data_IF_808892589471
#
_entry.id   IF_808892589471
#
_cell.length_a   1.000
_cell.length_b   1.000
_cell.length_c   1.000
_cell.angle_alpha   90.00
_cell.angle_beta   90.00
_cell.angle_gamma   90.00
#
_symmetry.space_group_name_H-M   'P 1'
#
loop_
_entity.id
_entity.type
_entity.pdbx_description
1 polymer ?
#
# COMPACT_ATOMS: atom_id res chain seq x y z
N UNK A 1 -10.36 -9.14 -14.00
CA UNK A 1 -9.22 -10.27 -14.17
C UNK A 1 -8.24 -10.11 -13.05
N UNK A 2 -8.47 -11.16 -12.10
CA UNK A 2 -8.03 -10.98 -10.73
C UNK A 2 -6.21 -10.36 -10.36
N UNK A 3 -5.96 -9.90 -9.76
CA UNK A 3 -4.99 -9.46 -8.97
C UNK A 3 -4.31 -10.57 -8.56
N UNK A 4 -3.51 -11.09 -9.80
CA UNK A 4 -2.32 -12.04 -9.54
C UNK A 4 -0.95 -11.43 -8.78
N UNK A 5 -1.17 -10.45 -8.68
CA UNK A 5 0.44 -9.67 -7.36
C UNK A 5 0.34 -10.74 -6.30
N UNK A 6 1.27 -11.22 -6.55
CA UNK A 6 1.59 -12.61 -5.51
C UNK A 6 1.45 -11.46 -3.67
N UNK A 7 0.33 -11.54 -3.47
CA UNK A 7 0.94 -10.93 -1.71
C UNK A 7 1.96 -11.74 -0.70
N UNK A 8 2.63 -11.14 -0.99
CA UNK A 8 3.70 -11.84 0.15
C UNK A 8 3.40 -11.82 1.72
N UNK A 9 3.46 -12.91 2.24
CA UNK A 9 3.20 -13.15 3.84
C UNK A 9 4.67 -13.25 4.27
N UNK A 10 4.62 -12.45 5.46
CA UNK A 10 6.52 -12.20 6.01
C UNK A 10 6.23 -13.20 7.46
N UNK A 11 6.54 -14.11 8.39
CA UNK A 11 6.84 -14.72 9.43
C UNK A 11 7.80 -13.37 10.40
N UNK A 12 7.33 -12.72 11.24
CA UNK A 12 8.27 -12.12 12.55
C UNK A 12 8.15 -12.56 13.70
N UNK A 13 8.69 -13.78 14.13
CA UNK A 13 9.50 -14.43 15.27
C UNK A 13 9.55 -13.73 16.58
N UNK A 14 8.67 -13.72 17.63
CA UNK A 14 8.77 -12.84 18.97
C UNK A 14 8.25 -11.65 19.33
N UNK A 15 7.57 -11.35 18.08
CA UNK A 15 6.71 -10.39 17.86
C UNK A 15 5.43 -10.08 18.25
N UNK A 16 4.21 -9.32 19.09
CA UNK A 16 3.09 -9.60 19.06
C UNK A 16 2.53 -8.73 17.96
N UNK A 17 1.34 -8.98 17.57
CA UNK A 17 0.33 -8.12 16.47
C UNK A 17 -0.14 -6.82 16.60
N UNK A 18 -0.02 -6.28 18.07
CA UNK A 18 -0.25 -5.36 18.93
C UNK A 18 0.82 -4.14 18.33
N UNK A 19 2.18 -4.87 18.72
CA UNK A 19 3.57 -3.90 18.38
C UNK A 19 3.49 -4.19 17.14
N UNK A 20 3.43 -4.80 16.21
CA UNK A 20 3.79 -4.83 14.91
C UNK A 20 2.80 -3.35 14.16
N UNK A 21 1.52 -3.54 14.41
CA UNK A 21 0.54 -3.05 14.20
C UNK A 21 1.10 -1.25 14.62
N UNK A 22 1.19 -1.27 15.64
CA UNK A 22 2.01 0.07 16.02
C UNK A 22 3.35 0.67 15.09
N UNK A 23 4.12 -0.19 14.85
CA UNK A 23 5.11 -0.01 14.32
C UNK A 23 5.22 0.34 12.77
N UNK A 24 3.55 -0.70 12.39
CA UNK A 24 3.29 0.20 10.99
C UNK A 24 2.42 1.46 10.46
N UNK A 25 1.39 1.68 12.28
CA UNK A 25 1.06 2.69 11.81
C UNK A 25 2.11 3.85 12.44
N UNK A 26 3.18 3.64 12.86
CA UNK A 26 3.92 4.84 13.01
C UNK A 26 5.08 5.16 11.45
N UNK A 27 4.95 3.81 11.02
CA UNK A 27 5.69 3.64 9.36
C UNK A 27 4.98 4.79 8.74
N UNK A 28 3.65 4.65 8.42
CA UNK A 28 2.95 5.59 7.73
C UNK A 28 3.16 6.58 8.11
N UNK A 29 2.79 7.42 9.05
CA UNK A 29 3.30 8.57 9.48
C UNK A 29 4.53 9.31 9.13
N UNK A 30 5.36 8.51 9.30
CA UNK A 30 6.93 8.49 8.89
C UNK A 30 6.57 8.64 7.73
N UNK A 31 6.06 8.58 6.68
CA UNK A 31 6.11 8.30 5.66
C UNK A 31 4.84 9.48 4.79
N UNK A 32 4.56 10.15 5.78
CA UNK A 32 3.07 11.15 5.58
C UNK A 32 2.18 10.72 4.90
N UNK A 33 1.93 9.28 5.01
CA UNK A 33 0.94 8.49 4.61
C UNK A 33 -0.97 8.47 5.97
N UNK A 34 -1.46 9.50 5.62
CA UNK A 34 -3.00 9.47 6.41
C UNK A 34 -3.45 7.70 6.47
N UNK A 35 -3.34 6.93 7.92
CA UNK A 35 -4.45 5.92 7.63
C UNK A 35 -5.45 6.22 7.77
N UNK A 36 -6.64 5.52 6.61
CA UNK A 36 -8.05 5.74 6.43
C UNK A 36 -8.57 4.52 7.19
N UNK A 37 -8.19 3.47 7.32
CA UNK A 37 -8.13 2.32 7.91
C UNK A 37 -7.38 2.32 9.04
N UNK A 38 -7.34 1.87 10.41
CA UNK A 38 -6.54 1.10 11.54
C UNK A 38 -7.47 0.84 12.22
N UNK A 39 -8.08 -0.60 12.27
CA UNK A 39 -8.74 -2.14 12.81
C UNK A 39 -7.04 -2.66 13.87
N UNK A 40 -7.93 -2.68 14.77
CA UNK A 40 -6.92 -3.55 15.97
C UNK A 40 -6.84 -4.76 15.90
N UNK A 41 -8.61 -4.66 15.61
CA UNK A 41 -9.22 -6.31 16.24
C UNK A 41 -9.11 -6.88 14.64
N UNK A 42 -8.89 -6.69 13.78
CA UNK A 42 -9.00 -7.67 12.18
C UNK A 42 -7.30 -7.63 12.38
N UNK A 43 -6.41 -6.69 12.33
CA UNK A 43 -4.88 -6.82 12.37
C UNK A 43 -4.77 -5.55 11.31
N UNK A 44 -5.78 -4.40 10.68
CA UNK A 44 -5.34 -4.00 9.46
C UNK A 44 -5.35 -2.53 9.72
N UNK A 45 -4.34 -2.32 8.80
CA UNK A 45 -4.05 -0.57 8.54
C UNK A 45 -4.05 -0.41 7.44
N UNK A 46 -4.81 0.79 6.38
CA UNK A 46 -4.74 0.71 5.20
C UNK A 46 -4.52 2.60 5.24
N UNK A 47 -4.46 2.60 4.05
CA UNK A 47 -4.25 4.35 3.54
C UNK A 47 -4.64 4.51 2.33
N UNK A 48 -4.73 5.82 1.68
CA UNK A 48 -4.62 6.03 0.08
C UNK A 48 -4.27 7.57 0.11
N UNK A 49 -3.85 7.69 -1.02
CA UNK A 49 -3.89 8.90 -1.33
C UNK A 49 -3.32 8.89 -3.04
N UNK A 50 -2.81 10.20 -3.15
CA UNK A 50 -2.66 10.65 -4.65
C UNK A 50 -1.39 11.61 -4.50
N UNK A 51 -0.47 12.41 -3.39
CA UNK A 51 0.87 12.90 -4.28
C UNK A 51 1.48 12.09 -5.21
N UNK A 52 2.14 13.06 -6.12
CA UNK A 52 2.54 12.72 -6.77
C UNK A 52 4.06 11.65 -6.55
N UNK A 53 4.74 12.57 -5.47
CA UNK A 53 5.91 11.85 -5.52
C UNK A 53 6.12 11.11 -4.77
N UNK A 54 4.87 10.28 -3.96
CA UNK A 54 4.78 9.13 -3.02
C UNK A 54 3.98 8.26 -4.04
N UNK A 55 3.04 8.56 -4.98
CA UNK A 55 2.22 7.56 -6.14
C UNK A 55 3.41 7.03 -7.01
N UNK A 56 4.42 7.92 -7.59
CA UNK A 56 5.21 7.98 -8.36
C UNK A 56 6.56 6.67 -8.02
N UNK A 57 6.91 7.19 -6.31
CA UNK A 57 7.89 6.13 -6.03
C UNK A 57 7.11 4.74 -5.40
N UNK A 58 5.75 4.46 -5.65
CA UNK A 58 5.36 3.19 -4.65
C UNK A 58 4.50 2.35 -6.01
N UNK A 59 4.28 3.33 -6.94
CA UNK A 59 3.48 2.74 -8.07
C UNK A 59 4.01 2.44 -9.36
N UNK A 60 4.09 1.60 -10.17
CA UNK A 60 4.93 1.67 -11.93
C UNK A 60 3.02 1.82 -12.44
N UNK A 61 3.23 2.85 -13.08
CA UNK A 61 2.30 3.08 -13.93
C UNK A 61 3.12 3.05 -15.18
N UNK A 62 3.73 2.72 -15.71
CA UNK A 62 4.33 3.07 -17.05
C UNK A 62 3.77 2.21 -18.25
N UNK A 63 2.45 1.57 -18.23
CA UNK A 63 1.83 0.97 -19.12
C UNK A 63 0.77 1.84 -19.66
N UNK A 64 0.89 2.92 -18.87
CA UNK A 64 0.15 4.39 -19.73
C UNK A 64 0.71 5.07 -20.88
N UNK A 65 0.25 5.50 -21.49
CA UNK A 65 1.00 6.49 -22.61
C UNK A 65 1.27 7.56 -21.80
N UNK A 66 1.98 8.52 -21.10
CA UNK A 66 2.40 9.61 -21.13
C UNK A 66 1.11 10.66 -21.73
N UNK A 67 0.20 11.10 -21.15
CA UNK A 67 -0.65 11.82 -22.00
C UNK A 67 -0.48 12.72 -20.75
N UNK A 68 -0.99 13.85 -21.15
CA UNK A 68 -1.06 15.12 -20.32
C UNK A 68 -2.31 14.88 -19.39
N UNK A 69 -2.39 15.57 -17.85
CA UNK A 69 -3.35 15.06 -16.98
C UNK A 69 -3.30 13.68 -16.89
N UNK A 70 -2.33 13.17 -16.07
CA UNK A 70 -2.68 11.49 -15.50
C UNK A 70 -2.03 12.01 -14.38
N UNK A 71 -3.34 11.55 -12.96
CA UNK A 71 -3.34 11.71 -11.49
C UNK A 71 -3.24 9.85 -11.76
N UNK A 72 -2.19 9.78 -10.58
CA UNK A 72 -1.79 8.62 -10.32
C UNK A 72 -2.68 8.12 -8.54
N UNK A 73 -3.35 7.50 -8.08
CA UNK A 73 -4.03 7.08 -6.54
C UNK A 73 -2.66 5.69 -5.89
N UNK A 74 -2.14 5.64 -5.16
CA UNK A 74 -2.06 4.73 -4.09
C UNK A 74 -2.69 3.65 -3.30
N UNK A 75 -3.12 2.48 -3.09
CA UNK A 75 -3.76 2.28 -1.80
C UNK A 75 -2.74 1.11 -1.05
N UNK A 76 -2.33 1.20 0.13
CA UNK A 76 -1.40 0.50 1.14
C UNK A 76 -2.07 -0.21 1.93
N UNK A 77 -2.19 -1.73 1.87
CA UNK A 77 -2.81 -2.27 2.73
C UNK A 77 -1.98 -3.14 3.91
N UNK A 78 -2.07 -2.99 5.27
CA UNK A 78 -0.84 -4.23 5.54
C UNK A 78 -1.56 -4.65 6.44
N UNK A 79 -1.79 -6.15 6.81
CA UNK A 79 -2.54 -6.78 7.57
C UNK A 79 -1.16 -7.75 8.83
N UNK A 80 -1.46 -7.88 10.15
CA UNK A 80 -1.00 -8.59 10.33
C UNK A 80 -1.88 -9.21 11.72
N UNK A 81 -1.37 -10.59 11.76
CA UNK A 81 -2.02 -11.66 12.70
C UNK A 81 -1.01 -12.84 13.37
N UNK A 82 -1.69 -13.17 14.69
CA UNK A 82 -0.75 -13.85 15.44
C UNK A 82 -0.92 -15.32 14.31
N UNK A 83 0.68 -15.70 14.74
CA UNK A 83 1.17 -16.62 14.16
C UNK A 83 1.85 -17.83 15.34
N UNK A 84 1.33 -17.93 16.26
CA UNK A 84 1.62 -18.43 18.09
C UNK A 84 2.62 -17.78 18.51
N UNK A 85 4.23 -18.51 17.78
CA UNK A 85 5.27 -18.04 18.59
C UNK A 85 5.68 -16.79 18.21
N UNK A 86 5.01 -15.86 17.36
CA UNK A 86 5.29 -14.80 16.30
C UNK A 86 4.16 -14.29 15.61
N UNK A 87 4.43 -13.29 14.79
CA UNK A 87 3.18 -12.64 14.05
C UNK A 87 3.08 -12.32 12.35
N UNK A 88 2.45 -12.98 11.71
CA UNK A 88 2.68 -13.00 10.04
C UNK A 88 1.85 -11.66 9.77
N UNK A 89 3.12 -11.08 8.99
CA UNK A 89 2.60 -10.08 8.31
C UNK A 89 2.48 -9.82 6.81
N UNK A 90 1.36 -9.25 5.97
CA UNK A 90 1.67 -8.97 4.88
C UNK A 90 1.64 -7.82 4.45
N UNK A 91 2.08 -7.39 3.58
CA UNK A 91 1.63 -5.70 2.88
C UNK A 91 1.82 -6.17 1.51
N UNK A 92 0.43 -4.95 0.75
CA UNK A 92 0.00 -4.98 -0.13
C UNK A 92 0.11 -3.68 -0.66
N UNK A 93 0.50 -3.00 -1.62
CA UNK A 93 0.58 -2.05 -2.37
C UNK A 93 -0.21 -2.01 -4.14
N UNK A 94 -1.22 -1.17 -4.48
CA UNK A 94 -1.91 -0.94 -5.41
C UNK A 94 -2.44 0.04 -5.77
N UNK A 95 -2.48 0.59 -6.97
CA UNK A 95 -3.08 1.38 -7.41
C UNK A 95 -3.63 2.14 -8.84
N UNK A 96 -3.99 3.13 -9.00
CA UNK A 96 -4.87 3.58 -10.18
C UNK A 96 -4.19 4.52 -11.03
N UNK A 97 -4.16 4.83 -11.85
CA UNK A 97 -3.66 5.72 -12.65
C UNK A 97 -4.86 6.32 -14.00
N UNK A 98 -5.52 7.08 -13.73
CA UNK A 98 -6.55 7.51 -14.50
C UNK A 98 -6.28 9.26 -15.09
N UNK A 99 -7.20 10.16 -15.83
CA UNK A 99 -7.11 11.47 -16.30
C UNK A 99 -7.73 11.89 -15.35
N UNK A 100 -7.39 13.15 -14.92
CA UNK A 100 -8.14 14.54 -13.83
C UNK A 100 -8.33 14.95 -14.82
N UNK A 101 -10.06 14.82 -15.12
CA UNK A 101 -10.81 16.02 -15.50
C UNK A 101 -11.53 16.52 -15.31
N UNK A 102 -11.91 17.91 -14.99
CA UNK A 102 -12.85 18.69 -14.33
C UNK A 102 -14.00 18.42 -14.53
N UNK A 103 -14.56 17.89 -15.82
CA UNK A 103 -15.62 17.44 -16.54
C UNK A 103 -16.55 16.41 -16.31
N UNK A 104 -15.66 15.38 -15.50
CA UNK A 104 -16.42 14.17 -15.21
C UNK A 104 -16.39 13.57 -15.92
N UNK A 105 -15.99 13.42 -17.36
CA UNK A 105 -16.21 12.64 -18.47
C UNK A 105 -15.51 11.46 -18.26
N UNK A 106 -16.22 10.35 -17.70
CA UNK A 106 -15.71 9.18 -17.41
C UNK A 106 -15.23 8.07 -18.48
N UNK A 107 -14.80 8.42 -20.05
CA UNK A 107 -14.74 7.98 -20.89
C UNK A 107 -13.59 7.28 -20.92
N UNK A 108 -12.35 7.46 -20.09
CA UNK A 108 -11.03 6.33 -20.05
C UNK A 108 -11.28 5.85 -18.49
N UNK A 109 -11.42 4.31 -18.09
CA UNK A 109 -11.44 3.91 -17.20
C UNK A 109 -10.00 4.09 -16.70
N UNK A 110 -9.69 4.29 -15.46
CA UNK A 110 -8.73 4.24 -14.65
C UNK A 110 -7.83 3.37 -14.70
N UNK A 111 -6.48 2.82 -15.05
CA UNK A 111 -6.12 1.52 -15.24
C UNK A 111 -4.73 0.95 -13.67
N UNK A 112 -4.91 -0.18 -13.98
CA UNK A 112 -4.19 -0.57 -12.04
C UNK A 112 -3.11 -0.47 -12.69
N UNK A 113 -2.36 0.34 -11.99
CA UNK A 113 -0.85 0.26 -11.62
C UNK A 113 0.02 -0.63 -10.90
N UNK A 114 1.04 -1.29 -10.92
CA UNK A 114 1.81 -2.23 -9.96
C UNK A 114 2.72 -1.36 -9.11
N UNK A 115 2.76 -2.26 -8.04
CA UNK A 115 3.76 -1.85 -6.96
C UNK A 115 5.42 -1.92 -7.70
N UNK A 116 6.10 -1.03 -7.01
CA UNK A 116 7.28 -0.73 -7.39
C UNK A 116 7.73 -2.14 -6.37
N UNK A 117 7.60 -2.52 -5.05
CA UNK A 117 8.18 -3.33 -3.82
C UNK A 117 8.63 -2.29 -2.69
N UNK A 118 8.97 -1.50 -3.30
CA UNK A 118 9.75 -0.13 -2.17
C UNK A 118 9.11 -0.39 -1.14
N UNK A 119 7.98 -0.34 -1.14
CA UNK A 119 6.67 0.26 0.73
C UNK A 119 6.95 -1.03 1.16
N UNK A 120 7.01 -2.54 1.01
CA UNK A 120 6.79 -3.64 0.90
C UNK A 120 7.98 -3.86 1.96
N UNK A 121 8.90 -3.91 0.87
CA UNK A 121 10.51 -4.02 0.99
C UNK A 121 10.59 -3.15 2.44
N UNK A 122 10.82 -1.87 2.78
CA UNK A 122 11.31 -1.00 3.63
C UNK A 122 10.53 -1.10 4.61
N UNK A 123 9.25 -1.31 4.85
CA UNK A 123 8.40 -1.82 6.06
C UNK A 123 8.94 -2.73 6.51
N UNK A 124 8.79 -4.16 5.64
CA UNK A 124 9.23 -5.65 6.70
C UNK A 124 10.55 -5.57 7.17
N UNK A 125 11.33 -4.41 6.32
CA UNK A 125 12.62 -4.49 6.99
C UNK A 125 13.34 -4.01 8.32
N UNK A 126 12.33 -3.28 7.79
CA UNK A 126 11.84 -1.90 9.84
C UNK A 126 11.31 -2.98 10.92
N UNK A 127 10.09 -4.12 10.51
CA UNK A 127 9.34 -4.46 11.39
C UNK A 127 9.83 -6.00 12.09
N UNK A 128 11.50 -6.68 10.96
CA UNK A 128 12.28 -7.26 11.51
C UNK A 128 13.55 -6.71 12.62
N UNK A 129 13.28 -5.54 12.47
CA UNK A 129 14.73 -4.81 13.75
C UNK A 129 14.03 -4.94 14.95
#
# INVERSE_FOLDING_TARGET
PGMSEQISTSFIGNRKPDELLNAVALYFREKAITASVNDQTTGIIAGTGDDPELSSLYLDCSLLPQTQNIQEHYRIVAQVWSAGEGSNVSVMVTGTAGLDTADGNDKVKPVECKSTGIFEKDLLERLRK
#
